data_IF_091740689608
#
_entry.id   IF_091740689608
#
_cell.length_a   1.000
_cell.length_b   1.000
_cell.length_c   1.000
_cell.angle_alpha   90.00
_cell.angle_beta   90.00
_cell.angle_gamma   90.00
#
_symmetry.space_group_name_H-M   'P 1'
#
loop_
_entity.id
_entity.type
_entity.pdbx_description
1 polymer ?
#
# COMPACT_ATOMS: atom_id res chain seq x y z
N UNK A 1 14.32 -48.60 -4.36
CA UNK A 1 12.78 -49.07 -4.67
C UNK A 1 11.69 -48.52 -4.10
N UNK A 2 11.78 -47.42 -4.85
CA UNK A 2 10.22 -46.51 -4.58
C UNK A 2 8.49 -46.80 -4.45
N UNK A 3 7.76 -46.75 -3.46
CA UNK A 3 6.69 -47.38 -3.38
C UNK A 3 5.61 -46.75 -4.14
N UNK A 4 4.97 -47.56 -4.87
CA UNK A 4 4.10 -47.13 -5.65
C UNK A 4 2.92 -46.00 -5.08
N UNK A 5 2.13 -44.67 -5.64
CA UNK A 5 1.42 -43.48 -5.47
C UNK A 5 0.54 -44.03 -4.80
N UNK A 6 -0.43 -45.10 -5.26
CA UNK A 6 -1.26 -45.94 -4.93
C UNK A 6 -1.42 -45.96 -3.40
N UNK A 7 -0.10 -46.85 -2.95
CA UNK A 7 0.21 -47.47 -1.56
C UNK A 7 0.11 -46.09 -0.59
N UNK A 8 0.68 -44.99 -0.56
CA UNK A 8 0.60 -43.99 0.19
C UNK A 8 -0.71 -43.81 0.21
N UNK A 9 -1.83 -43.57 -0.19
CA UNK A 9 -2.95 -42.70 -0.84
C UNK A 9 -3.74 -43.86 0.59
N UNK A 10 -3.83 -44.75 0.32
CA UNK A 10 -4.21 -45.81 0.81
C UNK A 10 -3.80 -45.94 2.97
N UNK A 11 -2.63 -45.54 2.84
CA UNK A 11 -2.45 -45.49 4.39
C UNK A 11 -2.66 -44.39 5.06
N UNK A 12 -2.72 -43.17 4.08
CA UNK A 12 -3.18 -41.87 5.12
C UNK A 12 -4.50 -41.90 5.59
N UNK A 13 -5.86 -42.57 4.35
CA UNK A 13 -6.61 -42.75 4.75
C UNK A 13 -7.31 -43.45 5.92
N UNK A 14 -6.52 -44.82 6.21
CA UNK A 14 -6.62 -45.44 7.25
C UNK A 14 -6.10 -45.31 8.71
N UNK A 15 -4.89 -44.08 8.89
CA UNK A 15 -4.43 -43.37 9.41
C UNK A 15 -5.17 -42.27 10.01
N UNK A 16 -6.01 -41.43 9.40
CA UNK A 16 -6.99 -40.73 9.25
C UNK A 16 -8.28 -40.99 10.32
N UNK A 17 -8.34 -42.97 9.75
CA UNK A 17 -9.40 -42.93 10.66
C UNK A 17 -9.29 -43.87 12.05
N UNK A 18 -7.83 -44.12 11.99
CA UNK A 18 -7.38 -43.89 13.26
C UNK A 18 -7.08 -43.06 14.90
N UNK A 19 -7.30 -41.71 13.86
CA UNK A 19 -6.76 -40.56 14.42
C UNK A 19 -8.17 -40.08 15.04
N UNK A 20 -9.09 -40.34 15.03
CA UNK A 20 -10.66 -39.89 15.08
C UNK A 20 -11.40 -38.56 14.34
N UNK A 21 -10.40 -38.31 14.01
CA UNK A 21 -10.66 -36.58 12.76
C UNK A 21 -11.64 -37.21 11.21
N UNK A 22 -12.46 -36.68 11.25
CA UNK A 22 -13.27 -36.56 10.28
C UNK A 22 -13.84 -37.76 9.80
N UNK A 23 -14.04 -38.94 11.06
CA UNK A 23 -15.20 -40.07 10.87
C UNK A 23 -16.44 -39.71 10.43
N UNK A 24 -17.23 -38.58 10.38
CA UNK A 24 -18.51 -37.73 10.65
C UNK A 24 -18.25 -38.18 8.87
N UNK A 25 -17.47 -37.31 8.15
CA UNK A 25 -17.00 -37.09 6.44
C UNK A 25 -16.96 -38.71 5.98
N UNK A 26 -16.61 -39.05 6.41
CA UNK A 26 -16.36 -41.14 5.91
C UNK A 26 -17.44 -41.61 6.16
N UNK A 27 -17.70 -41.77 7.28
CA UNK A 27 -19.82 -42.05 7.55
C UNK A 27 -20.46 -41.48 6.76
N UNK A 28 -20.84 -40.58 6.23
CA UNK A 28 -21.53 -39.62 4.94
C UNK A 28 -21.29 -39.49 3.60
N UNK A 29 -19.49 -40.16 3.39
CA UNK A 29 -19.42 -40.56 2.10
C UNK A 29 -19.91 -42.20 2.02
N UNK A 30 -19.32 -43.21 2.88
CA UNK A 30 -20.67 -44.53 3.18
C UNK A 30 -21.98 -44.68 3.08
N UNK A 31 -22.40 -43.72 3.69
CA UNK A 31 -23.65 -43.97 3.72
C UNK A 31 -24.36 -43.56 2.50
N UNK A 32 -23.70 -42.29 1.41
CA UNK A 32 -24.26 -42.02 0.28
C UNK A 32 -23.96 -42.75 -0.64
N UNK A 33 -22.73 -43.47 -0.58
CA UNK A 33 -22.97 -44.77 -1.95
C UNK A 33 -23.61 -45.87 -1.23
N UNK A 34 -23.73 -46.12 -0.23
CA UNK A 34 -24.68 -47.69 -0.11
C UNK A 34 -26.24 -47.05 -0.39
N UNK A 35 -26.57 -45.66 -0.42
CA UNK A 35 -28.02 -45.08 -1.21
C UNK A 35 -28.07 -45.50 -2.24
N UNK A 36 -26.82 -44.64 -3.11
CA UNK A 36 -26.71 -45.08 -4.52
C UNK A 36 -26.88 -46.67 -5.22
N UNK A 37 -25.97 -47.46 -4.42
CA UNK A 37 -25.71 -48.70 -4.71
C UNK A 37 -27.51 -49.44 -4.53
N UNK A 38 -28.28 -48.98 -3.33
CA UNK A 38 -29.49 -49.31 -2.88
C UNK A 38 -30.67 -48.84 -4.01
N UNK A 39 -30.68 -47.41 -4.56
CA UNK A 39 -31.48 -46.95 -5.75
C UNK A 39 -31.10 -47.87 -6.69
N UNK A 40 -30.19 -47.64 -7.41
CA UNK A 40 -29.49 -48.83 -8.35
C UNK A 40 -30.04 -50.41 -8.90
N UNK A 41 -30.00 -50.90 -7.25
CA UNK A 41 -31.11 -52.25 -7.72
C UNK A 41 -32.44 -51.77 -7.33
N UNK A 42 -33.40 -50.87 -6.95
CA UNK A 42 -34.55 -50.71 -7.23
C UNK A 42 -35.07 -51.05 -5.69
N UNK A 43 -34.33 -51.08 -4.61
CA UNK A 43 -34.36 -51.11 -3.69
C UNK A 43 -34.88 -50.29 -2.54
N UNK A 44 -35.13 -49.20 -2.87
CA UNK A 44 -35.38 -47.34 -2.55
C UNK A 44 -37.05 -47.34 -2.82
N UNK A 45 -37.48 -47.53 -2.26
CA UNK A 45 -39.51 -46.98 -2.62
C UNK A 45 -39.03 -45.59 -2.45
N UNK A 46 -39.49 -44.77 -3.08
CA UNK A 46 -39.73 -43.25 -3.75
C UNK A 46 -40.55 -42.54 -2.63
N UNK A 47 -40.70 -43.25 -1.60
CA UNK A 47 -41.53 -42.67 -0.55
C UNK A 47 -39.95 -42.14 0.07
N UNK A 48 -38.90 -42.77 0.23
CA UNK A 48 -37.62 -42.60 1.28
C UNK A 48 -36.44 -41.13 0.82
N UNK A 49 -36.98 -41.22 -0.57
CA UNK A 49 -36.14 -40.05 -1.39
C UNK A 49 -36.28 -38.42 -0.79
N UNK A 50 -37.19 -37.79 -0.11
CA UNK A 50 -36.94 -36.60 0.47
C UNK A 50 -36.36 -36.86 1.18
N UNK A 51 -36.72 -37.46 2.94
CA UNK A 51 -36.38 -37.69 4.03
C UNK A 51 -35.05 -38.00 3.71
N UNK A 52 -34.45 -39.08 2.76
CA UNK A 52 -33.06 -39.24 2.84
C UNK A 52 -32.15 -37.35 2.08
N UNK A 53 -33.12 -37.28 1.44
CA UNK A 53 -32.09 -36.15 0.97
C UNK A 53 -31.37 -34.68 1.83
N UNK A 54 -32.97 -34.64 2.61
CA UNK A 54 -33.10 -33.75 3.87
C UNK A 54 -32.30 -33.94 4.94
N UNK A 55 -32.02 -35.68 5.32
CA UNK A 55 -31.08 -35.96 6.33
C UNK A 55 -29.29 -35.71 5.67
N UNK A 56 -29.19 -36.05 4.60
CA UNK A 56 -27.73 -35.50 3.87
C UNK A 56 -27.68 -33.85 4.04
N UNK A 57 -28.64 -32.93 3.34
CA UNK A 57 -28.10 -31.49 3.21
C UNK A 57 -27.82 -31.38 4.63
N UNK A 58 -28.83 -31.84 5.85
CA UNK A 58 -28.49 -31.40 7.40
C UNK A 58 -27.29 -31.40 7.89
N UNK A 59 -26.74 -32.75 7.88
CA UNK A 59 -25.33 -33.43 7.86
C UNK A 59 -24.48 -32.25 7.21
N UNK A 60 -24.58 -31.98 6.19
CA UNK A 60 -23.57 -31.13 5.09
C UNK A 60 -23.44 -29.62 5.94
N UNK A 61 -24.82 -29.16 6.36
CA UNK A 61 -24.87 -28.01 6.53
C UNK A 61 -24.07 -27.80 8.04
N UNK A 62 -23.88 -29.16 9.16
CA UNK A 62 -23.46 -29.03 10.04
C UNK A 62 -22.28 -29.17 10.06
N UNK A 63 -21.92 -29.68 9.15
CA UNK A 63 -20.41 -30.29 8.43
C UNK A 63 -19.32 -28.53 8.42
N UNK A 64 -20.23 -28.36 7.15
CA UNK A 64 -19.69 -26.53 6.72
C UNK A 64 -20.03 -25.10 8.15
N UNK A 65 -20.84 -25.57 8.92
CA UNK A 65 -20.96 -24.94 10.44
C UNK A 65 -19.85 -25.17 11.17
N UNK A 66 -19.32 -26.49 11.51
CA UNK A 66 -18.10 -26.93 12.23
C UNK A 66 -16.69 -26.39 11.29
N UNK A 67 -16.88 -26.29 10.11
CA UNK A 67 -15.98 -25.85 9.29
C UNK A 67 -15.27 -24.37 9.45
N UNK A 68 -16.70 -24.05 9.74
CA UNK A 68 -16.27 -22.31 10.23
C UNK A 68 -16.13 -21.90 11.42
N UNK A 69 -16.17 -22.71 11.91
CA UNK A 69 -16.36 -22.11 13.52
C UNK A 69 -14.83 -22.96 13.35
N UNK A 70 -13.88 -23.95 13.15
CA UNK A 70 -12.53 -24.26 12.93
C UNK A 70 -11.87 -23.15 12.38
N UNK A 71 -12.61 -22.62 11.54
CA UNK A 71 -11.21 -21.45 10.48
C UNK A 71 -11.76 -20.16 11.35
N UNK A 72 -12.28 -19.89 12.31
CA UNK A 72 -12.31 -18.96 12.89
C UNK A 72 -11.59 -19.24 14.23
N UNK A 73 -11.15 -20.55 14.86
CA UNK A 73 -10.87 -21.08 15.77
C UNK A 73 -8.92 -21.11 15.62
N UNK A 74 -8.83 -21.54 14.73
CA UNK A 74 -7.61 -20.98 13.63
C UNK A 74 -7.31 -19.47 13.37
N UNK A 75 -8.15 -18.76 13.09
CA UNK A 75 -7.65 -17.43 13.03
C UNK A 75 -7.40 -16.61 13.94
N UNK A 76 -8.16 -17.51 15.42
CA UNK A 76 -8.03 -16.67 16.73
C UNK A 76 -6.54 -17.10 16.88
N UNK A 77 -6.09 -18.26 16.80
CA UNK A 77 -5.02 -18.94 17.41
C UNK A 77 -3.88 -18.98 16.45
N UNK A 78 -4.11 -18.18 15.30
CA UNK A 78 -2.46 -17.70 14.53
C UNK A 78 -2.23 -16.44 15.22
N UNK A 79 -1.07 -16.06 15.53
CA UNK A 79 -0.28 -15.15 16.18
C UNK A 79 -1.43 -13.65 16.07
N UNK A 80 -0.88 -12.67 16.74
CA UNK A 80 -2.01 -11.42 16.71
C UNK A 80 -1.67 -10.68 15.90
N UNK A 81 -2.41 -10.25 14.55
CA UNK A 81 -2.74 -10.11 13.21
C UNK A 81 -1.52 -9.10 13.11
N UNK A 82 -0.31 -10.13 12.21
CA UNK A 82 0.43 -9.27 11.97
C UNK A 82 0.64 -7.66 11.69
N UNK A 83 1.08 -7.00 12.34
CA UNK A 83 0.67 -5.74 12.51
C UNK A 83 0.99 -5.39 11.07
N UNK A 84 0.01 -4.24 10.86
CA UNK A 84 -0.62 -3.27 9.87
C UNK A 84 0.27 -3.74 8.38
N UNK A 85 0.03 -4.03 7.41
CA UNK A 85 0.67 -5.10 6.45
C UNK A 85 1.77 -4.24 5.78
N UNK A 86 3.24 -4.03 5.80
CA UNK A 86 3.67 -2.91 5.52
C UNK A 86 3.98 -2.48 4.34
N UNK A 87 3.78 -3.24 3.07
CA UNK A 87 2.99 -2.63 2.19
C UNK A 87 1.42 -2.66 1.93
N UNK A 88 1.61 -1.26 1.27
CA UNK A 88 -0.19 -1.02 0.74
C UNK A 88 0.26 -0.50 -0.56
N UNK A 89 -1.17 -1.13 -0.94
CA UNK A 89 -1.27 -0.47 -2.80
C UNK A 89 -1.93 1.15 -2.39
N UNK A 90 -2.30 1.44 -1.48
CA UNK A 90 -3.15 2.94 -1.44
C UNK A 90 -2.72 3.24 -0.04
N UNK A 91 -2.91 4.95 0.37
CA UNK A 91 -2.59 5.37 1.80
C UNK A 91 -4.15 4.54 2.86
N UNK A 92 -4.12 4.77 3.72
CA UNK A 92 -5.18 4.46 4.71
C UNK A 92 -6.11 5.65 4.36
N UNK A 93 -7.54 4.96 4.18
CA UNK A 93 -8.68 6.23 4.25
C UNK A 93 -8.81 7.25 5.15
N UNK A 94 -8.38 7.26 6.23
CA UNK A 94 -8.37 8.43 6.97
C UNK A 94 -6.72 9.63 6.54
N UNK A 95 -6.23 8.66 5.04
CA UNK A 95 -4.92 9.89 5.12
C UNK A 95 -5.33 11.25 4.89
N UNK A 96 -6.35 12.07 3.71
CA UNK A 96 -6.49 12.40 3.24
C UNK A 96 -7.39 13.67 4.43
N UNK A 97 -8.24 13.35 5.48
CA UNK A 97 -8.92 13.85 6.67
C UNK A 97 -7.48 14.12 7.55
N UNK A 98 -6.81 13.60 7.48
CA UNK A 98 -5.10 13.34 9.03
C UNK A 98 -4.02 14.66 8.03
N UNK A 99 -4.16 14.49 6.81
CA UNK A 99 -3.46 15.24 6.01
C UNK A 99 -4.16 17.03 5.80
N UNK A 100 -5.30 16.95 6.07
CA UNK A 100 -5.70 18.41 5.80
C UNK A 100 -5.98 18.64 7.44
N UNK A 101 -5.97 18.00 8.43
CA UNK A 101 -6.21 18.17 9.81
C UNK A 101 -4.75 18.61 10.16
N UNK A 102 -3.53 18.32 9.62
CA UNK A 102 -2.26 18.48 10.27
C UNK A 102 -2.14 19.91 9.99
N UNK A 103 -1.34 20.35 11.45
CA UNK A 103 -0.82 22.36 11.45
C UNK A 103 0.39 22.45 10.46
N UNK A 104 1.25 21.39 10.48
CA UNK A 104 2.41 21.42 9.69
C UNK A 104 2.38 20.41 8.64
N UNK A 105 3.22 20.53 7.78
CA UNK A 105 3.21 19.17 6.65
C UNK A 105 4.31 19.49 5.65
N UNK A 106 5.03 18.67 5.90
CA UNK A 106 6.53 18.06 4.88
C UNK A 106 6.37 17.89 3.72
N UNK A 107 6.43 18.83 2.45
CA UNK A 107 6.80 17.10 1.19
C UNK A 107 7.76 17.35 0.85
N UNK A 108 8.07 16.28 0.80
CA UNK A 108 9.40 15.85 0.11
C UNK A 108 9.25 14.85 -1.61
N UNK A 109 10.22 14.91 -2.30
CA UNK A 109 10.11 14.36 -3.71
C UNK A 109 10.77 14.84 -4.89
N UNK A 110 10.89 14.21 -5.86
CA UNK A 110 11.50 14.44 -7.46
C UNK A 110 11.16 15.94 -7.75
N UNK A 111 9.34 15.56 -8.08
CA UNK A 111 9.12 17.06 -8.87
C UNK A 111 7.90 17.63 -8.15
N UNK A 112 7.13 16.81 -7.28
CA UNK A 112 5.72 17.30 -6.21
C UNK A 112 4.69 17.37 -7.64
N UNK A 113 4.43 17.49 -8.92
CA UNK A 113 3.68 17.42 -9.66
C UNK A 113 2.30 17.23 -9.30
N UNK A 114 2.30 15.47 -9.14
CA UNK A 114 1.06 15.10 -8.72
C UNK A 114 0.24 15.49 -7.36
N UNK A 115 1.16 15.67 -6.26
CA UNK A 115 0.68 16.46 -5.21
C UNK A 115 0.17 17.56 -5.29
N UNK A 116 0.89 18.76 -5.88
CA UNK A 116 0.56 19.96 -6.03
C UNK A 116 -1.17 19.99 -7.07
N UNK A 117 -0.91 19.23 -8.65
CA UNK A 117 -2.22 19.35 -8.91
C UNK A 117 -3.26 18.33 -7.97
N UNK A 118 -3.27 17.39 -7.16
CA UNK A 118 -4.25 16.75 -6.64
C UNK A 118 -4.86 16.89 -5.59
N UNK A 119 -3.96 18.02 -4.98
CA UNK A 119 -3.98 18.64 -3.90
C UNK A 119 -3.97 20.26 -3.49
N UNK A 120 -4.61 20.62 -4.44
CA UNK A 120 -4.04 21.91 -4.84
C UNK A 120 -4.91 22.88 -3.62
N UNK A 121 -6.41 22.78 -4.11
CA UNK A 121 -7.28 23.11 -3.14
C UNK A 121 -7.28 23.01 -1.68
N UNK A 122 -7.08 21.60 -1.43
CA UNK A 122 -6.89 21.52 0.38
C UNK A 122 -5.30 22.32 0.62
N UNK A 123 -4.82 22.40 0.07
CA UNK A 123 -3.09 22.95 0.46
C UNK A 123 -3.75 24.87 0.65
N UNK A 124 -3.98 25.36 -0.16
CA UNK A 124 -4.90 27.10 -0.26
C UNK A 124 -5.89 26.38 0.78
N UNK A 125 -6.86 25.66 1.04
CA UNK A 125 -7.74 25.85 2.65
C UNK A 125 -6.76 25.62 4.06
N UNK A 126 -5.72 25.02 3.53
CA UNK A 126 -4.76 25.21 4.97
C UNK A 126 -4.21 26.01 5.11
N UNK A 127 -3.46 26.50 4.28
CA UNK A 127 -2.96 27.76 4.80
C UNK A 127 -3.83 29.22 4.68
N UNK A 128 -4.87 29.50 4.29
CA UNK A 128 -6.22 30.03 4.66
C UNK A 128 -6.02 29.83 6.60
N UNK A 129 -6.45 28.68 7.03
CA UNK A 129 -6.55 28.34 8.28
C UNK A 129 -5.37 28.78 8.90
N UNK A 130 -4.32 28.86 8.32
CA UNK A 130 -2.97 29.51 9.10
C UNK A 130 -1.50 28.20 8.89
N UNK A 131 -2.20 27.31 8.18
CA UNK A 131 -1.50 26.26 8.38
C UNK A 131 -0.14 25.94 7.68
N UNK A 132 1.13 25.18 8.22
CA UNK A 132 2.87 25.34 8.07
C UNK A 132 2.65 24.32 6.52
N UNK A 133 3.75 25.04 5.17
CA UNK A 133 3.73 23.72 4.01
C UNK A 133 5.55 24.05 3.81
N UNK A 134 6.01 23.29 4.12
CA UNK A 134 7.32 22.89 3.59
C UNK A 134 7.13 21.82 2.13
N UNK A 135 8.28 22.36 0.98
CA UNK A 135 8.71 21.66 -0.08
C UNK A 135 10.01 21.51 -0.33
N UNK A 136 10.41 19.87 -0.75
CA UNK A 136 11.49 20.11 -1.06
C UNK A 136 11.92 18.74 -2.09
N UNK A 137 12.56 19.61 -2.56
CA UNK A 137 12.88 18.93 -4.97
C UNK A 137 13.59 18.60 -4.61
N UNK A 138 14.10 17.88 -5.60
CA UNK A 138 15.62 18.29 -6.25
C UNK A 138 15.87 19.35 -7.12
N UNK A 139 17.14 19.76 -7.16
CA UNK A 139 17.53 20.75 -8.30
C UNK A 139 17.06 20.78 -9.71
N UNK A 140 16.43 21.54 -10.41
CA UNK A 140 16.21 21.38 -11.45
C UNK A 140 17.62 20.80 -12.38
N UNK A 141 18.55 21.94 -12.11
CA UNK A 141 20.08 21.94 -13.30
C UNK A 141 20.42 21.20 -12.69
N UNK A 142 20.84 19.88 -11.41
CA UNK A 142 21.72 19.32 -10.89
C UNK A 142 21.65 17.81 -11.45
N UNK A 143 22.56 16.96 -11.21
CA UNK A 143 22.76 15.53 -10.91
C UNK A 143 21.60 14.46 -10.79
N UNK A 144 20.68 15.26 -9.99
CA UNK A 144 19.53 14.21 -9.16
C UNK A 144 18.09 14.53 -10.40
N UNK A 145 18.44 15.57 -10.97
CA UNK A 145 16.81 15.55 -12.60
C UNK A 145 17.73 14.71 -13.39
N UNK A 146 19.34 14.52 -13.44
CA UNK A 146 19.57 13.44 -14.33
C UNK A 146 18.89 12.42 -14.13
N UNK A 147 19.38 11.76 -12.66
CA UNK A 147 19.29 10.57 -12.09
C UNK A 147 17.64 10.37 -12.19
N UNK A 148 16.97 11.63 -12.42
CA UNK A 148 15.58 10.91 -11.89
C UNK A 148 14.72 10.40 -13.57
N UNK A 149 15.47 11.48 -14.62
CA UNK A 149 15.05 10.77 -16.04
C UNK A 149 14.85 9.10 -16.26
N UNK A 150 16.19 8.23 -15.36
CA UNK A 150 16.32 7.16 -15.52
C UNK A 150 15.62 6.39 -15.31
N UNK A 151 14.92 6.55 -14.03
CA UNK A 151 13.57 5.68 -13.44
C UNK A 151 12.13 5.73 -14.20
N UNK A 152 11.85 5.85 -15.23
CA UNK A 152 11.10 5.81 -16.12
C UNK A 152 11.50 5.31 -17.38
N UNK A 153 10.40 3.94 -17.67
CA UNK A 153 10.70 3.40 -19.19
C UNK A 153 10.50 3.98 -20.04
N UNK A 154 11.10 3.98 -21.22
CA UNK A 154 11.72 4.52 -22.18
C UNK A 154 12.67 5.78 -21.92
N UNK A 155 12.84 6.67 -22.97
CA UNK A 155 13.75 7.92 -22.59
C UNK A 155 12.50 9.37 -21.98
N UNK A 156 13.14 9.66 -20.81
CA UNK A 156 12.40 10.54 -20.58
C UNK A 156 13.70 12.28 -20.96
N UNK A 157 13.19 13.04 -21.62
CA UNK A 157 14.33 14.03 -22.01
C UNK A 157 14.55 14.78 -20.73
N UNK A 158 15.96 15.37 -20.71
CA UNK A 158 15.96 16.30 -19.02
C UNK A 158 15.37 17.28 -18.89
N UNK A 159 15.25 18.05 -20.07
CA UNK A 159 14.28 19.60 -20.30
C UNK A 159 12.83 18.88 -20.16
N UNK A 160 11.93 17.86 -20.16
CA UNK A 160 10.85 17.42 -19.41
C UNK A 160 11.06 17.17 -17.77
N UNK A 161 11.67 16.30 -17.33
CA UNK A 161 11.61 16.77 -16.07
C UNK A 161 12.35 18.20 -15.40
N UNK A 162 13.31 18.29 -15.91
CA UNK A 162 13.92 19.96 -15.70
C UNK A 162 12.04 20.92 -15.65
N UNK A 163 11.28 20.78 -16.45
CA UNK A 163 10.10 21.63 -16.59
C UNK A 163 9.55 21.14 -15.68
N UNK A 164 9.17 19.90 -15.31
CA UNK A 164 8.16 19.49 -14.34
C UNK A 164 8.60 20.28 -12.96
N UNK A 165 9.86 19.77 -12.52
CA UNK A 165 10.61 20.61 -11.27
C UNK A 165 10.38 22.00 -11.12
N UNK A 166 10.49 22.95 -12.45
CA UNK A 166 10.61 24.45 -12.67
C UNK A 166 8.98 24.81 -12.19
N UNK A 167 8.34 23.96 -12.86
CA UNK A 167 6.63 23.97 -13.00
C UNK A 167 5.95 23.83 -11.14
N UNK A 168 6.47 23.21 -10.93
CA UNK A 168 6.25 22.14 -9.09
C UNK A 168 6.26 23.74 -8.38
N UNK A 169 8.05 24.40 -8.41
CA UNK A 169 8.34 25.38 -7.96
C UNK A 169 8.12 26.78 -8.09
N UNK A 170 7.55 26.92 -9.69
CA UNK A 170 6.76 28.25 -9.80
C UNK A 170 5.42 28.04 -9.30
N UNK A 171 4.51 27.18 -9.07
CA UNK A 171 3.36 26.75 -7.96
C UNK A 171 3.63 27.25 -6.84
N UNK A 172 4.53 26.40 -5.88
CA UNK A 172 5.22 26.71 -4.78
C UNK A 172 5.12 28.10 -4.87
N UNK A 173 5.70 28.84 -5.49
CA UNK A 173 6.53 30.32 -5.45
C UNK A 173 5.04 30.97 -5.45
N UNK A 174 3.97 30.76 -6.21
CA UNK A 174 2.95 32.00 -6.54
C UNK A 174 2.07 31.74 -5.03
N UNK A 175 2.17 30.35 -4.37
CA UNK A 175 1.51 30.42 -3.18
C UNK A 175 2.28 31.21 -1.83
N UNK A 176 3.15 31.13 -2.01
CA UNK A 176 4.54 31.50 -1.01
C UNK A 176 4.05 33.01 -1.10
N UNK A 177 3.88 33.41 -2.22
CA UNK A 177 3.71 35.02 -2.61
C UNK A 177 2.36 35.65 -1.83
N UNK A 178 1.08 34.83 -1.98
CA UNK A 178 -0.53 35.03 -1.14
C UNK A 178 -0.10 34.69 -0.16
N UNK A 179 0.81 33.83 0.26
CA UNK A 179 0.74 33.23 1.80
C UNK A 179 1.73 33.39 2.48
N UNK A 180 2.46 34.65 2.75
CA UNK A 180 3.96 34.87 2.95
C UNK A 180 4.20 34.42 4.78
N UNK A 181 5.32 33.64 5.20
CA UNK A 181 5.65 33.16 6.39
C UNK A 181 5.07 31.61 6.53
N UNK A 182 4.14 31.56 5.81
CA UNK A 182 3.19 29.96 5.66
C UNK A 182 4.05 28.93 4.99
N UNK A 183 4.80 29.16 4.10
CA UNK A 183 5.36 27.96 2.79
C UNK A 183 6.93 28.64 2.89
N UNK A 184 7.66 27.39 3.00
CA UNK A 184 8.96 27.01 2.78
C UNK A 184 9.65 26.38 1.67
N UNK A 185 10.50 26.40 0.50
CA UNK A 185 10.92 25.97 0.04
C UNK A 185 11.80 25.85 -0.51
N UNK A 186 12.69 24.65 -0.54
CA UNK A 186 14.11 23.92 -0.73
C UNK A 186 14.59 23.09 -1.92
N UNK A 187 15.42 23.30 -2.02
CA UNK A 187 16.19 22.33 -3.56
C UNK A 187 17.02 21.33 -2.90
N UNK A 188 17.07 20.00 -3.54
CA UNK A 188 18.42 19.43 -3.26
C UNK A 188 19.19 19.31 -4.51
N UNK A 189 20.61 18.65 -4.82
CA UNK A 189 21.00 17.66 -5.74
C UNK A 189 21.29 16.90 -4.97
N UNK A 190 20.58 16.04 -4.62
CA UNK A 190 20.38 14.27 -4.19
C UNK A 190 19.17 13.84 -4.59
N UNK A 191 19.25 12.51 -5.15
CA UNK A 191 18.08 11.70 -5.60
C UNK A 191 17.35 11.17 -4.46
N UNK A 192 15.83 12.04 -4.58
CA UNK A 192 15.06 11.64 -4.05
C UNK A 192 14.55 10.56 -3.82
N UNK A 193 14.43 8.92 -3.08
CA UNK A 193 13.93 7.52 -3.22
C UNK A 193 12.33 7.84 -3.15
N UNK A 194 11.61 8.79 -2.98
CA UNK A 194 10.28 8.62 -1.89
C UNK A 194 9.80 9.73 -2.07
N UNK A 195 8.87 9.77 -2.28
CA UNK A 195 7.73 10.75 -2.03
C UNK A 195 7.28 10.73 -0.76
N UNK A 196 7.19 11.75 0.28
CA UNK A 196 7.15 11.87 1.67
C UNK A 196 6.08 13.04 1.39
N UNK A 197 5.13 12.67 3.20
CA UNK A 197 4.06 13.60 3.40
C UNK A 197 4.39 13.23 4.94
N UNK A 198 5.11 13.75 6.07
CA UNK A 198 5.34 14.26 6.96
C UNK A 198 4.61 15.44 7.69
N UNK A 199 3.61 14.65 8.28
CA UNK A 199 2.35 15.46 8.82
C UNK A 199 3.00 15.60 10.59
N UNK A 200 2.90 17.33 11.03
CA UNK A 200 3.74 17.40 12.40
C UNK A 200 4.28 16.98 12.85
N UNK A 201 5.46 17.20 12.21
CA UNK A 201 6.94 16.49 12.24
C UNK A 201 7.62 16.39 14.06
N UNK A 202 7.29 17.90 15.00
CA UNK A 202 7.92 18.00 15.89
C UNK A 202 6.64 17.77 17.11
N UNK A 203 5.36 17.10 16.91
CA UNK A 203 4.28 16.64 17.62
C UNK A 203 4.16 15.35 18.24
N UNK A 204 3.07 15.10 18.95
CA UNK A 204 3.03 13.56 19.78
C UNK A 204 1.97 12.82 18.11
N UNK A 205 1.79 13.59 17.01
CA UNK A 205 0.81 13.11 16.68
C UNK A 205 1.70 12.71 14.98
N UNK A 206 2.84 13.02 15.26
CA UNK A 206 3.69 13.07 13.66
C UNK A 206 3.37 11.43 13.22
N UNK A 207 3.39 11.97 11.76
CA UNK A 207 2.97 10.55 11.01
C UNK A 207 3.48 10.61 9.54
N UNK A 208 4.41 9.41 9.18
CA UNK A 208 5.14 9.87 7.89
C UNK A 208 4.36 9.40 6.74
N UNK A 209 4.18 9.26 5.83
CA UNK A 209 3.31 8.75 4.34
C UNK A 209 4.42 8.73 3.21
N UNK A 210 4.73 7.45 2.87
CA UNK A 210 5.88 7.40 1.77
C UNK A 210 5.37 6.30 0.82
N UNK A 211 5.60 6.97 -0.16
CA UNK A 211 5.26 5.96 -1.37
C UNK A 211 6.61 6.30 -2.41
N UNK A 212 7.13 5.27 -2.34
CA UNK A 212 8.11 4.46 -2.76
C UNK A 212 8.77 4.85 -4.29
N UNK A 213 9.83 4.94 -5.04
CA UNK A 213 9.72 5.36 -6.35
C UNK A 213 10.33 4.14 -7.14
N UNK A 214 10.05 3.98 -7.97
CA UNK A 214 10.59 2.33 -8.96
C UNK A 214 11.38 2.73 -9.69
N UNK A 215 11.89 1.77 -10.35
CA UNK A 215 13.02 2.16 -11.20
C UNK A 215 12.46 1.27 -12.90
N UNK A 216 11.86 1.72 -13.50
CA UNK A 216 11.71 0.90 -14.91
C UNK A 216 10.97 0.15 -14.72
N UNK A 217 9.45 -0.20 -13.90
CA UNK A 217 8.52 -0.95 -13.52
C UNK A 217 7.23 -0.30 -14.67
N UNK A 218 6.69 -1.24 -15.40
CA UNK A 218 5.34 -0.57 -16.36
C UNK A 218 3.82 -0.42 -15.18
N UNK A 219 3.14 0.16 -15.41
CA UNK A 219 2.17 0.53 -14.35
C UNK A 219 2.17 1.71 -13.03
N UNK A 220 3.34 2.53 -12.83
CA UNK A 220 3.40 3.37 -12.01
C UNK A 220 2.60 4.50 -11.23
N UNK A 221 1.53 3.79 -11.22
CA UNK A 221 0.34 3.94 -10.16
C UNK A 221 0.47 2.92 -9.37
N UNK A 222 0.99 1.77 -9.43
CA UNK A 222 0.94 0.92 -8.21
C UNK A 222 2.23 1.00 -7.39
N UNK A 223 2.61 1.93 -6.64
CA UNK A 223 3.74 2.30 -6.39
C UNK A 223 3.45 1.42 -4.92
N UNK A 224 4.80 1.12 -4.21
CA UNK A 224 4.46 0.56 -2.75
C UNK A 224 4.06 2.22 -2.05
N UNK A 225 3.16 1.97 -0.91
CA UNK A 225 3.03 2.84 0.07
C UNK A 225 3.48 2.32 1.76
N UNK A 226 3.61 2.97 2.08
CA UNK A 226 4.45 2.77 3.62
C UNK A 226 3.61 3.93 4.86
N UNK A 227 3.44 3.60 5.73
CA UNK A 227 3.10 4.24 6.72
C UNK A 227 3.88 4.40 8.07
N UNK A 228 4.47 5.70 8.21
CA UNK A 228 5.11 5.20 9.43
C UNK A 228 4.79 6.43 10.60
N UNK A 229 4.39 5.29 11.92
CA UNK A 229 4.04 5.86 12.94
C UNK A 229 5.39 5.77 14.44
N UNK A 230 4.77 6.89 15.24
CA UNK A 230 5.45 6.88 16.37
C UNK A 230 6.00 5.29 17.03
N UNK A 231 4.81 4.16 17.15
CA UNK A 231 4.66 2.97 17.53
C UNK A 231 5.68 2.22 16.73
N UNK A 232 5.54 2.27 15.32
CA UNK A 232 6.83 1.24 14.76
C UNK A 232 8.10 1.72 15.34
N UNK A 233 8.26 2.40 16.12
CA UNK A 233 9.90 2.50 16.87
C UNK A 233 11.07 2.80 16.19
N UNK A 234 12.06 2.27 16.00
CA UNK A 234 13.14 2.51 14.96
C UNK A 234 13.64 3.03 13.74
N UNK A 235 12.63 1.87 13.26
CA UNK A 235 11.68 2.55 11.59
C UNK A 235 11.36 3.87 11.37
N UNK A 236 10.84 4.26 12.21
CA UNK A 236 10.31 5.94 12.83
C UNK A 236 10.72 6.95 12.59
N UNK A 237 12.25 6.20 13.46
CA UNK A 237 12.90 7.25 13.50
C UNK A 237 13.89 7.60 12.91
N UNK A 238 14.34 6.32 11.90
CA UNK A 238 15.24 6.42 10.67
C UNK A 238 14.44 7.10 9.93
N UNK A 239 13.31 6.90 9.60
CA UNK A 239 12.91 7.89 7.98
C UNK A 239 12.13 9.30 8.72
N UNK A 240 12.45 9.36 9.99
CA UNK A 240 12.03 11.02 10.33
C UNK A 240 13.63 11.60 10.30
N UNK A 241 14.29 10.91 10.93
CA UNK A 241 16.03 11.29 10.78
C UNK A 241 16.33 11.72 9.40
N UNK A 242 15.88 10.55 8.34
CA UNK A 242 16.61 10.61 6.96
C UNK A 242 15.93 11.93 6.22
N UNK A 243 14.38 12.39 6.56
CA UNK A 243 13.76 13.48 6.19
C UNK A 243 14.17 14.76 6.42
N UNK A 244 14.27 14.62 7.70
CA UNK A 244 15.40 15.91 8.61
C UNK A 244 16.42 16.01 8.27
N UNK A 245 17.17 15.34 7.78
CA UNK A 245 18.73 15.40 7.23
C UNK A 245 18.26 15.57 5.49
N UNK A 246 18.02 15.16 5.04
CA UNK A 246 17.59 15.77 3.45
C UNK A 246 16.85 17.25 3.60
N UNK A 247 16.60 17.77 4.80
CA UNK A 247 15.69 19.17 4.91
C UNK A 247 16.86 20.07 5.19
N UNK A 248 18.12 19.72 6.45
CA UNK A 248 18.59 20.42 6.28
C UNK A 248 20.20 20.85 5.70
N UNK A 249 20.12 19.92 4.60
CA UNK A 249 21.36 19.79 3.70
C UNK A 249 20.86 20.27 2.19
N UNK A 250 19.23 20.65 2.04
CA UNK A 250 18.92 20.96 0.98
C UNK A 250 19.02 22.77 1.37
N UNK A 251 19.10 23.59 0.23
CA UNK A 251 19.00 25.00 -0.05
C UNK A 251 18.28 25.70 -0.50
N UNK A 252 17.56 26.81 0.40
CA UNK A 252 16.23 27.44 0.29
C UNK A 252 16.78 27.73 -1.43
N UNK A 253 15.12 27.94 -1.91
CA UNK A 253 14.41 27.73 -3.13
C UNK A 253 14.75 29.93 -3.67
N UNK A 254 14.99 29.97 -4.60
CA UNK A 254 15.57 31.64 -4.47
C UNK A 254 14.55 32.26 -5.84
N UNK A 255 13.78 31.52 -6.63
CA UNK A 255 13.20 31.64 -7.40
C UNK A 255 13.80 31.03 -8.75
N UNK A 256 12.88 31.29 -9.49
CA UNK A 256 13.55 30.62 -11.61
C UNK A 256 14.39 32.33 -11.61
N UNK A 257 16.04 32.75 -11.71
CA UNK A 257 16.56 33.78 -12.51
C UNK A 257 16.16 33.76 -13.83
N UNK A 258 14.86 34.59 -14.09
CA UNK A 258 14.57 34.75 -15.53
C UNK A 258 16.03 34.56 -16.46
N UNK A 259 16.24 34.00 -16.91
CA UNK A 259 17.35 34.10 -18.18
C UNK A 259 17.10 34.85 -19.10
N UNK A 260 18.39 35.54 -19.33
CA UNK A 260 17.60 36.90 -20.32
C UNK A 260 17.44 36.53 -21.63
N UNK A 261 16.42 36.79 -22.44
CA UNK A 261 16.20 36.30 -23.81
C UNK A 261 17.16 36.42 -24.58
N UNK A 262 18.35 37.35 -24.38
CA UNK A 262 19.61 38.14 -25.04
C UNK A 262 20.06 37.11 -25.83
N UNK A 263 20.13 35.74 -25.12
CA UNK A 263 21.12 34.64 -25.95
C UNK A 263 20.34 33.38 -26.90
N UNK A 264 19.61 33.56 -27.21
CA UNK A 264 18.51 32.59 -28.23
C UNK A 264 19.12 33.64 -29.92
N UNK A 265 19.80 34.90 -30.27
CA UNK A 265 20.00 35.47 -31.44
C UNK A 265 21.34 35.00 -31.43
N UNK A 266 22.10 33.63 -31.69
CA UNK A 266 23.62 33.32 -32.13
C UNK A 266 23.47 32.41 -32.79
#
# INVERSE_FOLDING_TARGET
>A
MSPSPRRARIDRILTDIRSGENIDLYLSVVVSIALIVANLFGLVTEKYFVPVTMATIAILTYTVLGLKQAVRDFGDKIEPPLAKPPFQSEFPADFYSKLEAATEVWFSGTHLASVLTAYHEMLKRKLDRGGKLRFLLIQPDGTAAIMATKRFPGTVPLDQEKLRIETSLSIIENLRKIYPGQIEARVIDFPIEYTTYFLNPNSKQARIYVERSTYKISGGMHKPKFVYEKDDGKWYQHISNEVKLLWSDAIPWKGIEATPISSLER
#
